data_IF_396109217536
#
_entry.id   IF_396109217536
#
_cell.length_a   1.000
_cell.length_b   1.000
_cell.length_c   1.000
_cell.angle_alpha   90.00
_cell.angle_beta   90.00
_cell.angle_gamma   90.00
#
_symmetry.space_group_name_H-M   'P 1'
#
loop_
_entity.id
_entity.type
_entity.pdbx_description
1 polymer ?
#
# COMPACT_ATOMS: atom_id res chain seq x y z
N UNK A 1 -2.86 -6.53 24.24
CA UNK A 1 -1.86 -6.85 23.35
C UNK A 1 -0.60 -5.48 24.21
N UNK A 2 0.53 -5.69 24.54
CA UNK A 2 0.97 -4.63 24.93
C UNK A 2 1.74 -3.88 23.10
N UNK A 3 1.44 -2.58 23.51
CA UNK A 3 2.74 -1.89 22.73
C UNK A 3 4.01 -1.34 23.46
N UNK A 4 4.70 -1.56 22.94
CA UNK A 4 6.27 -0.86 23.61
C UNK A 4 6.24 0.01 21.95
N UNK A 5 6.79 1.25 23.07
CA UNK A 5 7.54 1.89 22.42
C UNK A 5 9.22 2.16 22.94
N UNK A 6 9.26 1.76 22.50
CA UNK A 6 10.75 1.05 22.35
C UNK A 6 11.88 1.72 23.50
N UNK A 7 12.83 1.49 23.29
CA UNK A 7 13.70 1.46 23.70
C UNK A 7 14.45 2.50 24.99
N UNK A 8 13.71 3.31 24.98
CA UNK A 8 13.86 4.64 26.00
C UNK A 8 12.56 4.31 27.15
N UNK A 9 12.06 3.76 27.73
CA UNK A 9 11.66 3.26 29.32
C UNK A 9 10.24 3.40 28.59
N UNK A 10 9.70 3.33 27.48
CA UNK A 10 8.72 3.63 27.17
C UNK A 10 7.20 2.52 26.67
N UNK A 11 6.42 3.03 26.90
CA UNK A 11 4.77 1.87 26.71
C UNK A 11 4.42 1.55 25.82
N UNK A 12 4.80 0.24 25.97
CA UNK A 12 3.60 -0.81 25.07
C UNK A 12 2.74 -1.45 25.10
N UNK A 13 1.38 -1.99 24.19
CA UNK A 13 0.14 -2.27 24.98
C UNK A 13 0.68 -3.99 24.25
N UNK A 14 0.34 -4.87 25.38
CA UNK A 14 -0.14 -5.74 24.71
C UNK A 14 -1.32 -6.80 24.29
N UNK A 15 -1.91 -7.69 23.57
CA UNK A 15 -3.55 -8.17 23.50
C UNK A 15 -3.25 -9.33 24.44
N UNK A 16 -4.18 -9.69 25.27
CA UNK A 16 -4.37 -10.90 25.52
C UNK A 16 -5.52 -11.53 24.18
N UNK A 17 -4.67 -12.55 23.80
CA UNK A 17 -5.50 -13.33 22.80
C UNK A 17 -6.19 -15.00 23.68
N UNK A 18 -7.16 -14.95 23.19
CA UNK A 18 -8.27 -16.20 23.63
C UNK A 18 -7.64 -17.27 22.67
N UNK A 19 -6.72 -18.30 23.32
CA UNK A 19 -6.40 -19.41 22.39
C UNK A 19 -7.65 -20.50 23.04
N UNK A 20 -8.00 -21.19 21.68
CA UNK A 20 -9.48 -22.12 21.85
C UNK A 20 -9.39 -23.01 23.37
N UNK A 21 -7.87 -23.76 23.63
CA UNK A 21 -7.80 -24.62 24.34
C UNK A 21 -6.92 -24.20 25.86
N UNK A 22 -6.61 -23.38 25.80
CA UNK A 22 -5.54 -22.93 26.74
C UNK A 22 -5.70 -20.85 27.41
N UNK A 23 -4.62 -20.84 28.63
CA UNK A 23 -5.04 -19.52 29.34
C UNK A 23 -4.65 -18.75 28.25
N UNK A 24 -4.93 -17.40 28.50
CA UNK A 24 -5.09 -16.17 28.04
C UNK A 24 -3.58 -16.01 28.14
N UNK A 25 -3.06 -15.70 26.76
CA UNK A 25 -1.68 -14.67 26.77
C UNK A 25 -1.61 -13.54 26.53
N UNK A 26 -0.46 -12.96 27.03
CA UNK A 26 -0.16 -11.86 26.46
C UNK A 26 1.01 -11.93 25.60
N UNK A 27 0.52 -11.31 24.41
CA UNK A 27 1.33 -11.09 23.14
C UNK A 27 1.48 -9.98 22.67
N UNK A 28 2.64 -9.47 21.53
CA UNK A 28 3.06 -8.23 21.33
C UNK A 28 1.45 -8.38 19.85
N UNK A 29 1.01 -6.93 19.96
CA UNK A 29 0.23 -6.44 18.97
C UNK A 29 0.51 -6.88 17.37
N UNK A 30 1.69 -6.78 16.78
CA UNK A 30 2.43 -6.96 15.28
C UNK A 30 1.19 -7.91 14.70
N UNK A 31 1.77 -9.46 15.64
CA UNK A 31 0.83 -10.84 14.75
C UNK A 31 -0.66 -10.18 14.43
N UNK A 32 -1.32 -9.62 15.32
CA UNK A 32 -2.70 -9.54 15.03
C UNK A 32 -2.93 -8.78 14.17
N UNK A 33 -2.53 -7.23 13.93
CA UNK A 33 -2.34 -5.96 12.91
C UNK A 33 -1.85 -6.86 11.83
N UNK A 34 -0.82 -7.68 11.88
CA UNK A 34 -0.39 -8.33 10.34
C UNK A 34 -1.48 -8.63 9.89
N UNK A 35 -2.36 -9.69 10.83
CA UNK A 35 -3.51 -10.56 10.44
C UNK A 35 -4.43 -10.20 9.93
N UNK A 36 -4.68 -8.84 10.72
CA UNK A 36 -6.34 -8.01 9.74
C UNK A 36 -5.76 -7.18 8.60
N UNK A 37 -4.35 -6.82 8.38
CA UNK A 37 -3.69 -6.28 7.06
C UNK A 37 -3.79 -7.75 6.36
N UNK A 38 -3.21 -8.68 6.37
CA UNK A 38 -3.54 -9.85 5.22
C UNK A 38 -4.92 -10.10 4.79
N UNK A 39 -5.57 -10.36 6.00
CA UNK A 39 -7.35 -10.29 6.35
C UNK A 39 -8.03 -10.01 5.27
N UNK A 40 -7.79 -8.55 5.54
CA UNK A 40 -8.46 -7.16 4.69
C UNK A 40 -8.07 -7.33 2.82
N UNK A 41 -6.46 -7.19 2.72
CA UNK A 41 -6.03 -7.49 1.71
C UNK A 41 -6.35 -8.54 0.84
N UNK A 42 -7.21 -9.95 1.47
CA UNK A 42 -7.35 -10.93 0.54
C UNK A 42 -8.96 -11.00 0.11
N UNK A 43 -9.25 -10.28 1.21
CA UNK A 43 -10.83 -10.16 0.82
C UNK A 43 -10.99 -9.14 0.51
N UNK A 44 -10.52 -7.62 0.14
CA UNK A 44 -11.20 -6.63 -0.74
C UNK A 44 -10.02 -6.13 -0.90
N UNK A 45 -8.63 -6.43 -1.50
CA UNK A 45 -7.89 -5.60 -1.89
C UNK A 45 -6.68 -5.12 -0.93
N UNK A 46 -5.72 -4.82 -1.49
CA UNK A 46 -4.27 -4.22 -0.81
C UNK A 46 -4.28 -2.87 -0.56
N UNK A 47 -5.09 -1.86 -0.91
CA UNK A 47 -5.59 -0.35 -0.79
C UNK A 47 -6.48 -0.05 -0.41
N UNK A 48 -6.88 -0.84 0.25
CA UNK A 48 -7.96 -0.69 1.29
C UNK A 48 -7.61 -0.78 2.72
N UNK A 49 -7.55 -0.12 3.49
CA UNK A 49 -7.04 0.88 5.02
C UNK A 49 -7.79 -0.15 5.80
N UNK A 50 -6.77 -1.01 6.91
CA UNK A 50 -6.70 -1.84 8.13
C UNK A 50 -7.54 -1.25 9.18
N UNK A 51 -7.87 0.42 8.91
CA UNK A 51 -8.42 0.50 10.27
C UNK A 51 -10.15 0.35 10.36
N UNK A 52 -10.44 0.55 11.67
CA UNK A 52 -11.38 0.04 12.05
C UNK A 52 -12.10 -1.41 11.81
N UNK A 53 -10.93 -2.48 11.08
CA UNK A 53 -11.49 -3.78 11.10
C UNK A 53 -11.27 -4.30 12.76
N UNK A 54 -11.86 -5.20 13.15
CA UNK A 54 -12.39 -6.14 14.42
C UNK A 54 -10.90 -6.66 14.82
N UNK A 55 -10.93 -6.74 15.04
CA UNK A 55 -9.44 -7.77 15.82
C UNK A 55 -10.18 -9.01 16.39
N UNK A 56 -10.07 -10.28 16.00
CA UNK A 56 -10.45 -11.61 16.49
C UNK A 56 -9.76 -12.25 17.61
N UNK A 57 -10.18 -12.83 18.25
CA UNK A 57 -9.71 -13.45 19.50
C UNK A 57 -9.38 -12.40 20.44
N UNK A 58 -9.09 -11.19 20.24
CA UNK A 58 -8.41 -10.36 21.38
C UNK A 58 -9.18 -10.28 23.01
N UNK A 59 -9.27 -10.23 24.07
CA UNK A 59 -10.19 -9.90 25.27
C UNK A 59 -9.93 -9.15 25.69
N UNK A 60 -8.64 -8.49 25.56
CA UNK A 60 -7.59 -7.09 26.98
C UNK A 60 -7.02 -6.52 25.92
N UNK A 61 -6.95 -5.14 26.58
CA UNK A 61 -5.90 -4.39 25.52
C UNK A 61 -5.21 -4.04 26.94
N UNK A 62 -3.45 -3.99 27.20
CA UNK A 62 -2.87 -4.27 28.15
C UNK A 62 -1.75 -3.57 28.38
N UNK A 63 -1.30 -2.09 28.55
CA UNK A 63 -2.10 -1.38 29.59
C UNK A 63 -2.78 -0.45 29.00
N UNK A 64 -3.87 -0.11 29.42
CA UNK A 64 -5.06 0.88 28.56
C UNK A 64 -4.07 2.07 28.09
N UNK A 65 -4.16 2.63 26.94
CA UNK A 65 -3.76 4.17 26.82
C UNK A 65 -4.82 4.86 26.82
N UNK A 66 -4.54 6.06 28.10
CA UNK A 66 -5.63 7.11 28.03
C UNK A 66 -6.12 8.00 26.98
N UNK A 67 -7.06 8.38 26.85
CA UNK A 67 -7.57 9.27 25.37
C UNK A 67 -6.60 10.23 25.16
N UNK A 68 -6.71 11.11 26.23
CA UNK A 68 -5.70 12.17 26.52
C UNK A 68 -4.27 12.13 25.62
N UNK A 69 -3.65 11.21 25.51
CA UNK A 69 -2.22 10.67 24.97
C UNK A 69 -2.66 10.42 23.28
N UNK A 70 -3.54 10.04 23.03
CA UNK A 70 -4.22 9.60 21.46
C UNK A 70 -3.60 10.30 20.37
N UNK A 71 -3.54 11.62 20.66
CA UNK A 71 -3.29 12.73 19.65
C UNK A 71 -1.80 12.52 19.37
N UNK A 72 -0.67 12.61 20.84
CA UNK A 72 0.40 12.67 20.61
C UNK A 72 0.91 11.26 20.33
N UNK A 73 0.51 10.43 20.30
CA UNK A 73 0.74 8.80 19.71
C UNK A 73 0.81 8.94 18.41
N UNK A 74 -1.00 9.57 17.74
CA UNK A 74 -0.68 9.57 16.79
C UNK A 74 0.23 10.68 15.76
N UNK A 75 0.31 11.82 16.37
CA UNK A 75 1.32 12.49 15.23
C UNK A 75 2.68 12.10 15.77
N UNK A 76 3.16 11.34 16.81
CA UNK A 76 4.31 10.15 16.37
C UNK A 76 4.29 9.09 15.30
N UNK A 77 3.15 9.12 14.23
CA UNK A 77 2.67 7.86 13.89
C UNK A 77 2.93 6.58 14.32
N UNK A 78 1.74 6.57 15.47
CA UNK A 78 1.92 5.21 16.00
C UNK A 78 0.33 5.10 15.90
N UNK A 79 0.41 3.86 15.62
CA UNK A 79 -0.62 3.05 14.80
C UNK A 79 -1.54 2.69 16.46
N UNK A 80 -2.85 3.46 17.06
CA UNK A 80 -3.62 2.69 18.32
C UNK A 80 -4.16 1.57 17.92
N UNK A 81 -4.43 0.88 18.77
CA UNK A 81 -5.41 0.18 19.29
C UNK A 81 -6.77 0.74 20.76
N UNK A 82 -7.69 0.23 20.36
CA UNK A 82 -9.01 0.66 21.04
C UNK A 82 -9.60 -0.33 21.16
N UNK A 83 -10.43 -0.47 22.59
CA UNK A 83 -11.59 -0.85 23.16
C UNK A 83 -12.73 -0.28 22.41
N UNK A 84 -13.50 -0.79 21.78
CA UNK A 84 -15.22 -0.20 21.37
C UNK A 84 -16.32 -1.38 21.83
N UNK A 85 -17.71 -0.71 22.19
CA UNK A 85 -18.63 -1.42 22.24
C UNK A 85 -18.42 -2.59 21.32
N UNK A 86 -17.83 -2.40 20.01
CA UNK A 86 -18.45 -3.65 19.37
C UNK A 86 -17.17 -4.72 18.94
N UNK A 87 -15.91 -4.42 20.15
CA UNK A 87 -14.97 -5.14 20.38
C UNK A 87 -13.56 -4.37 20.09
N UNK A 88 -12.66 -4.86 19.40
CA UNK A 88 -11.09 -4.40 19.51
C UNK A 88 -10.65 -4.31 17.96
N UNK A 89 -10.61 -3.02 17.34
CA UNK A 89 -10.03 -2.36 16.54
C UNK A 89 -8.79 -1.39 16.42
N UNK A 90 -8.01 -1.74 15.41
CA UNK A 90 -6.93 -0.46 14.98
C UNK A 90 -7.53 1.11 14.79
N UNK A 91 -7.39 1.89 15.28
CA UNK A 91 -7.71 2.99 15.30
C UNK A 91 -7.19 3.37 13.89
N UNK A 92 -6.09 3.82 13.64
CA UNK A 92 -5.34 4.36 12.82
C UNK A 92 -4.30 2.87 11.40
N UNK A 93 -3.95 3.33 10.37
CA UNK A 93 -3.73 2.73 9.52
C UNK A 93 -1.76 3.34 8.75
N UNK A 94 -0.97 4.19 9.15
CA UNK A 94 -0.10 4.74 9.05
C UNK A 94 1.14 3.88 8.40
N UNK A 95 2.17 4.69 8.43
CA UNK A 95 3.14 4.35 7.74
C UNK A 95 4.03 4.88 8.69
N UNK A 96 5.40 4.61 8.81
CA UNK A 96 6.31 5.65 9.82
C UNK A 96 7.01 6.64 8.14
N UNK A 97 6.62 6.78 7.24
CA UNK A 97 6.77 7.71 5.88
C UNK A 97 6.75 9.23 6.34
N UNK A 98 7.97 9.80 6.23
CA UNK A 98 7.93 11.21 6.66
C UNK A 98 7.05 11.99 5.83
N UNK A 99 7.24 11.37 4.30
CA UNK A 99 6.13 12.38 3.23
C UNK A 99 4.67 12.05 3.58
N UNK A 100 3.83 12.79 3.45
CA UNK A 100 2.20 12.84 3.88
C UNK A 100 1.62 11.87 2.64
N UNK A 101 2.04 11.64 1.22
CA UNK A 101 1.55 10.81 0.43
C UNK A 101 1.83 9.68 0.50
N UNK A 102 2.57 8.89 1.20
CA UNK A 102 3.24 7.89 1.82
C UNK A 102 2.51 6.91 3.17
N UNK A 103 1.99 8.63 3.93
CA UNK A 103 1.87 8.07 5.39
C UNK A 103 0.82 7.08 5.57
N UNK A 104 -0.52 6.91 4.38
CA UNK A 104 -1.55 5.83 4.80
C UNK A 104 -0.91 4.88 4.12
N UNK A 105 -1.25 3.62 5.03
CA UNK A 105 -0.35 2.20 4.38
C UNK A 105 -1.40 1.28 3.13
N UNK A 106 -2.43 1.97 3.13
CA UNK A 106 -3.32 1.16 2.14
C UNK A 106 -2.57 1.92 0.70
N UNK A 107 -2.08 3.54 1.00
CA UNK A 107 -1.64 3.99 -0.40
C UNK A 107 -0.19 3.45 -0.58
N UNK A 108 0.63 2.85 0.36
CA UNK A 108 1.96 2.32 0.31
C UNK A 108 2.02 1.13 0.13
N UNK A 109 1.03 0.22 0.18
CA UNK A 109 0.90 -1.43 -0.57
C UNK A 109 0.01 -1.52 -1.90
N UNK A 110 -0.79 -0.64 -2.17
CA UNK A 110 -1.41 -0.06 -3.75
C UNK A 110 -0.16 0.17 -4.59
N UNK A 111 0.94 1.19 -4.62
CA UNK A 111 2.19 1.24 -4.73
C UNK A 111 2.70 0.28 -4.99
N UNK A 112 3.65 -1.02 -3.86
CA UNK A 112 3.81 -2.12 -3.86
C UNK A 112 3.42 -3.03 -4.55
N UNK A 113 1.62 -3.41 -4.89
CA UNK A 113 1.12 -4.44 -5.31
C UNK A 113 1.55 -3.43 -7.36
N UNK A 114 1.44 -2.47 -7.34
CA UNK A 114 1.36 -1.54 -8.68
C UNK A 114 2.50 -1.81 -9.48
N UNK A 115 3.84 -1.60 -8.29
CA UNK A 115 5.44 -2.30 -8.88
C UNK A 115 5.41 -3.62 -8.96
N UNK A 116 4.93 -4.67 -8.23
CA UNK A 116 4.99 -6.09 -8.24
C UNK A 116 4.19 -6.45 -10.08
N UNK A 117 2.90 -5.87 -9.92
CA UNK A 117 2.39 -6.38 -11.31
C UNK A 117 3.25 -5.33 -12.67
N UNK A 118 3.57 -3.98 -12.54
CA UNK A 118 4.72 -3.50 -13.17
C UNK A 118 5.93 -4.71 -13.81
N UNK A 119 6.52 -5.59 -12.67
CA UNK A 119 7.80 -6.16 -12.99
C UNK A 119 7.33 -6.94 -13.11
N UNK A 120 6.62 -7.99 -13.05
CA UNK A 120 5.73 -9.16 -13.59
C UNK A 120 5.26 -9.08 -14.95
N UNK A 121 4.42 -8.01 -15.35
CA UNK A 121 4.08 -7.98 -16.79
C UNK A 121 5.44 -7.32 -17.67
N UNK A 122 6.15 -6.28 -16.95
CA UNK A 122 7.15 -5.99 -17.81
C UNK A 122 8.80 -6.76 -18.08
N UNK A 123 8.73 -8.38 -17.46
CA UNK A 123 9.34 -9.62 -18.22
C UNK A 123 9.03 -10.28 -19.43
N UNK A 124 7.10 -9.53 -19.65
CA UNK A 124 6.96 -10.47 -21.37
C UNK A 124 7.51 -9.53 -21.92
N UNK A 125 8.48 -8.29 -22.23
CA UNK A 125 8.38 -7.39 -23.16
C UNK A 125 10.13 -6.95 -23.35
N UNK A 126 11.20 -7.99 -22.68
CA UNK A 126 12.34 -7.49 -22.32
C UNK A 126 13.04 -7.76 -23.70
N UNK A 127 12.17 -8.93 -24.15
CA UNK A 127 14.00 -9.18 -25.52
C UNK A 127 12.69 -8.20 -27.12
N UNK A 128 11.51 -7.65 -27.07
CA UNK A 128 10.27 -7.25 -27.98
C UNK A 128 11.55 -5.87 -28.17
N UNK A 129 11.84 -5.71 -29.95
CA UNK A 129 11.97 -4.51 -30.44
C UNK A 129 11.36 -3.10 -29.93
N UNK A 130 11.96 -2.02 -29.33
CA UNK A 130 11.49 -0.87 -28.70
C UNK A 130 10.47 -0.22 -29.88
N UNK A 131 9.91 -0.48 -30.38
CA UNK A 131 8.57 0.21 -31.60
C UNK A 131 8.09 0.74 -31.01
N UNK A 132 6.90 1.78 -31.72
CA UNK A 132 5.49 2.44 -31.57
C UNK A 132 4.50 1.20 -31.38
N UNK A 133 4.72 0.20 -31.99
CA UNK A 133 4.17 -0.96 -31.76
C UNK A 133 4.23 -1.96 -30.40
N UNK A 134 5.18 -2.02 -30.21
CA UNK A 134 5.33 -2.58 -28.83
C UNK A 134 4.75 -1.54 -27.70
N UNK A 135 5.22 -0.25 -27.22
CA UNK A 135 4.52 0.75 -27.03
C UNK A 135 3.08 0.88 -27.10
N UNK A 136 2.29 0.34 -27.79
CA UNK A 136 1.10 0.78 -27.68
C UNK A 136 0.32 -0.84 -27.23
N UNK A 137 1.14 -1.69 -27.54
CA UNK A 137 0.80 -3.23 -26.75
C UNK A 137 0.96 -3.07 -25.31
N UNK A 138 1.88 -2.69 -25.10
CA UNK A 138 2.15 -2.11 -23.42
C UNK A 138 0.84 -1.50 -23.13
N UNK A 139 0.76 -0.52 -23.46
CA UNK A 139 -0.40 0.58 -22.95
C UNK A 139 -1.54 -0.03 -23.30
N UNK A 140 -1.96 -0.62 -23.80
CA UNK A 140 -3.16 -1.46 -24.09
C UNK A 140 -3.51 -2.50 -22.79
N UNK A 141 -2.07 -3.21 -22.53
CA UNK A 141 -1.78 -3.74 -21.68
C UNK A 141 -2.24 -3.59 -20.11
N UNK A 142 -1.56 -2.71 -19.57
CA UNK A 142 -1.57 -1.67 -18.61
C UNK A 142 -2.97 -1.36 -18.23
N UNK A 143 -3.26 -0.16 -19.29
CA UNK A 143 -4.34 0.04 -19.01
C UNK A 143 -6.01 -0.77 -18.45
N UNK A 144 -5.83 -2.08 -19.97
CA UNK A 144 -6.75 -3.28 -18.95
C UNK A 144 -6.59 -3.51 -17.83
N UNK A 145 -5.07 -3.63 -17.00
CA UNK A 145 -5.00 -4.00 -15.59
C UNK A 145 -5.60 -3.05 -14.44
N UNK A 146 -5.18 -1.33 -14.90
CA UNK A 146 -5.23 -0.83 -14.40
C UNK A 146 -6.97 -0.55 -14.37
N UNK A 147 -8.05 -0.70 -15.48
CA UNK A 147 -9.31 -0.37 -15.44
C UNK A 147 -9.74 -1.36 -14.45
N UNK A 148 -9.18 -2.84 -14.60
CA UNK A 148 -9.90 -4.08 -13.27
C UNK A 148 -9.40 -3.87 -12.26
N UNK A 149 -8.35 -3.10 -11.62
CA UNK A 149 -8.25 -2.48 -10.44
C UNK A 149 -9.29 -1.06 -10.14
N UNK A 150 -9.51 -0.47 -11.03
CA UNK A 150 -10.76 0.84 -10.88
C UNK A 150 -11.68 0.49 -10.51
N UNK A 151 -12.23 -0.98 -11.30
CA UNK A 151 -13.43 -1.35 -11.32
C UNK A 151 -13.69 -1.94 -9.41
N UNK A 152 -12.54 -2.25 -9.00
CA UNK A 152 -12.69 -3.45 -7.63
C UNK A 152 -11.97 -2.15 -6.70
N UNK A 153 -12.51 -0.76 -6.86
CA UNK A 153 -11.65 0.60 -6.05
C UNK A 153 -10.62 0.78 -5.51
N UNK A 154 -9.79 0.78 -6.57
CA UNK A 154 -8.37 0.34 -6.13
C UNK A 154 -7.69 1.43 -6.44
N UNK A 155 -8.51 2.54 -7.02
CA UNK A 155 -7.83 4.24 -6.94
C UNK A 155 -9.39 5.19 -6.33
N UNK A 156 -9.13 6.19 -6.86
CA UNK A 156 -9.62 7.11 -6.38
C UNK A 156 -10.83 7.90 -7.68
N UNK A 157 -11.94 9.15 -8.16
CA UNK A 157 -12.18 9.34 -9.38
C UNK A 157 -13.59 8.71 -9.79
N UNK A 158 -13.85 9.27 -10.13
CA UNK A 158 -15.71 9.01 -10.85
C UNK A 158 -15.38 8.26 -11.89
N UNK A 159 -14.45 8.27 -13.41
CA UNK A 159 -13.88 7.45 -14.18
C UNK A 159 -12.72 6.84 -14.19
N UNK A 160 -12.56 6.20 -15.42
CA UNK A 160 -10.45 5.56 -15.61
C UNK A 160 -10.12 7.30 -15.70
N UNK A 161 -10.53 7.84 -16.21
CA UNK A 161 -9.27 9.29 -17.02
C UNK A 161 -8.97 10.22 -15.68
N UNK A 162 -10.02 10.00 -14.54
CA UNK A 162 -9.79 10.44 -13.55
C UNK A 162 -8.79 9.70 -12.76
N UNK A 163 -8.73 8.71 -12.41
CA UNK A 163 -8.16 7.36 -11.80
C UNK A 163 -6.98 7.14 -12.16
N UNK A 164 -6.64 6.94 -12.83
CA UNK A 164 -5.37 6.57 -13.74
C UNK A 164 -5.24 7.05 -15.38
N UNK A 165 -3.49 6.98 -15.34
CA UNK A 165 -3.26 6.97 -17.00
C UNK A 165 -1.97 6.07 -17.19
N UNK A 166 -2.05 5.33 -18.12
CA UNK A 166 -0.50 4.99 -18.55
C UNK A 166 0.14 6.04 -20.15
N UNK A 167 1.17 6.42 -19.58
CA UNK A 167 2.10 6.92 -20.37
C UNK A 167 3.67 6.36 -21.14
N UNK A 168 3.65 6.11 -22.46
CA UNK A 168 4.32 5.62 -23.26
C UNK A 168 5.09 6.53 -24.58
N UNK A 169 4.63 7.83 -24.37
CA UNK A 169 4.91 9.19 -25.72
C UNK A 169 5.94 8.83 -25.38
N UNK A 170 6.98 9.72 -26.16
CA UNK A 170 8.33 10.79 -26.46
C UNK A 170 8.09 11.49 -25.83
N UNK A 171 7.65 12.19 -24.41
CA UNK A 171 7.45 12.68 -23.23
C UNK A 171 8.35 12.02 -22.46
N UNK A 172 8.09 10.51 -22.82
CA UNK A 172 8.58 9.75 -21.28
C UNK A 172 9.43 8.64 -21.96
N UNK A 173 9.72 8.81 -23.44
CA UNK A 173 10.72 8.15 -23.96
C UNK A 173 11.67 9.04 -25.66
N UNK A 174 12.21 9.94 -24.75
CA UNK A 174 12.79 10.94 -26.20
C UNK A 174 14.00 9.98 -26.56
N UNK A 175 13.50 10.62 -27.77
CA UNK A 175 14.52 9.16 -29.00
C UNK A 175 15.97 9.33 -28.48
N UNK A 176 16.58 9.87 -27.80
CA UNK A 176 18.08 9.88 -27.26
C UNK A 176 17.82 8.28 -25.87
N UNK A 177 16.72 8.15 -25.70
CA UNK A 177 16.68 6.44 -24.82
C UNK A 177 16.41 5.55 -25.34
N UNK A 178 15.46 5.58 -26.59
CA UNK A 178 14.79 4.72 -27.54
C UNK A 178 16.13 4.42 -28.08
N UNK A 179 17.21 5.23 -28.79
CA UNK A 179 18.50 4.48 -29.23
C UNK A 179 19.16 4.26 -28.58
N UNK A 180 19.22 4.15 -27.05
CA UNK A 180 20.10 3.47 -25.87
C UNK A 180 19.66 2.42 -25.64
N UNK A 181 18.57 1.77 -26.63
CA UNK A 181 17.62 1.11 -25.68
C UNK A 181 16.91 0.09 -24.62
N UNK A 182 16.60 1.96 -23.98
CA UNK A 182 16.14 2.27 -23.09
C UNK A 182 14.26 2.56 -23.18
N UNK A 183 13.04 1.83 -22.40
CA UNK A 183 12.09 2.22 -22.93
C UNK A 183 11.48 1.79 -21.20
N UNK A 184 10.60 3.59 -21.27
CA UNK A 184 10.27 4.22 -19.91
C UNK A 184 8.08 3.44 -19.99
N UNK A 185 7.60 3.25 -19.02
CA UNK A 185 6.25 3.17 -19.25
C UNK A 185 5.79 4.01 -17.87
N UNK A 186 5.10 5.12 -17.64
CA UNK A 186 4.67 5.85 -16.60
C UNK A 186 3.53 5.56 -16.39
N UNK A 187 2.77 4.99 -15.42
CA UNK A 187 1.56 4.79 -14.71
C UNK A 187 1.52 6.09 -13.42
N UNK A 188 0.48 6.98 -13.86
CA UNK A 188 -0.52 7.66 -13.18
C UNK A 188 -1.28 7.15 -12.41
N UNK A 189 -1.19 7.18 -11.16
CA UNK A 189 -2.23 6.63 -10.83
C UNK A 189 -3.18 7.99 -9.63
N UNK A 190 -4.16 7.50 -9.17
CA UNK A 190 -4.61 8.28 -7.57
C UNK A 190 -5.51 7.68 -6.75
N UNK A 191 -4.73 7.20 -6.02
CA UNK A 191 -4.76 6.46 -4.96
C UNK A 191 -6.00 6.44 -3.79
N UNK A 192 -6.03 7.66 -3.34
CA UNK A 192 -7.09 8.22 -2.46
C UNK A 192 -7.25 9.78 -2.59
N UNK A 193 -8.06 10.08 -1.68
CA UNK A 193 -8.52 11.53 -1.68
C UNK A 193 -7.82 12.41 -0.59
N UNK A 194 -7.41 13.43 -0.81
CA UNK A 194 -7.53 14.35 -2.30
C UNK A 194 -6.60 13.90 -3.15
N UNK A 195 -7.42 14.04 -4.49
CA UNK A 195 -6.85 13.11 -6.01
C UNK A 195 -5.45 13.75 -6.24
N UNK A 196 -4.20 13.30 -6.07
CA UNK A 196 -3.10 13.42 -6.34
C UNK A 196 -2.57 12.49 -6.80
N UNK A 197 -2.07 12.35 -8.30
CA UNK A 197 -1.39 11.21 -8.99
C UNK A 197 -0.03 10.96 -8.48
N UNK A 198 0.15 9.92 -8.00
CA UNK A 198 1.32 9.63 -7.66
C UNK A 198 2.00 8.52 -8.94
N UNK A 199 2.86 8.72 -9.93
CA UNK A 199 3.71 8.26 -10.62
C UNK A 199 4.50 7.00 -10.39
N UNK A 200 4.43 5.68 -11.21
CA UNK A 200 5.26 4.24 -10.94
C UNK A 200 5.70 4.78 -12.57
N UNK A 201 7.18 4.54 -12.11
CA UNK A 201 7.75 4.31 -13.47
C UNK A 201 8.40 3.36 -13.87
N UNK A 202 8.18 2.37 -14.66
CA UNK A 202 8.81 1.28 -15.02
C UNK A 202 9.99 1.65 -16.07
N UNK A 203 11.34 1.19 -15.55
CA UNK A 203 12.47 1.14 -16.75
C UNK A 203 13.11 0.14 -17.32
N UNK A 204 12.87 -0.42 -18.18
CA UNK A 204 14.04 -1.23 -19.04
C UNK A 204 15.21 -0.54 -20.07
N UNK A 205 15.89 -0.96 -19.23
CA UNK A 205 17.74 -0.58 -20.00
C UNK A 205 18.33 -2.11 -20.42
N UNK A 206 18.10 -2.72 -21.50
CA UNK A 206 18.60 -3.82 -21.87
C UNK A 206 17.65 -4.82 -20.94
N UNK A 207 18.70 -6.03 -20.42
CA UNK A 207 18.03 -7.09 -19.95
C UNK A 207 17.34 -6.91 -18.71
N UNK A 208 17.50 -5.42 -18.05
CA UNK A 208 17.48 -4.83 -16.62
C UNK A 208 16.14 -4.25 -16.62
N UNK A 209 15.18 -4.67 -15.52
CA UNK A 209 14.00 -3.98 -15.26
C UNK A 209 13.90 -3.72 -13.82
N UNK A 210 13.62 -1.94 -13.76
CA UNK A 210 13.56 -1.38 -12.34
C UNK A 210 12.22 -0.54 -12.08
N UNK A 211 11.53 -0.55 -11.19
CA UNK A 211 10.43 0.48 -11.38
C UNK A 211 10.61 1.54 -9.79
N UNK A 212 10.60 2.78 -10.15
CA UNK A 212 10.80 3.80 -9.51
C UNK A 212 9.23 4.56 -9.42
N UNK A 213 8.91 4.61 -8.19
CA UNK A 213 7.89 5.27 -7.37
C UNK A 213 8.16 7.37 -7.79
N UNK A 214 7.61 8.10 -8.37
CA UNK A 214 8.15 9.75 -8.46
C UNK A 214 6.29 10.04 -7.68
N UNK A 215 6.87 10.78 -7.01
CA UNK A 215 5.68 11.73 -5.83
C UNK A 215 5.72 12.98 -6.24
#
# INVERSE_FOLDING_TARGET
>A
ARHTLNTAGQNTTSLRQRIPAGPNRILPPDGVAVGVLAARASLRGAWIAAANEPMKDVVALTPPIPASDWQALQDAQINLLRNDPRGFFALSADTLALDPELRLINVRRLLILLRRLALRRGTTYVFEPNGPVLRRSIQRGFDLLLTELFHRGAFAGATPAQAFRVVTDEGVNPRGSVDAGRLFVELRVAPSLPMRFIAVRLAQSGERLSVVEEL
#
